data_IF_654878919776
#
_entry.id   IF_654878919776
#
_cell.length_a   1.000
_cell.length_b   1.000
_cell.length_c   1.000
_cell.angle_alpha   90.00
_cell.angle_beta   90.00
_cell.angle_gamma   90.00
#
_symmetry.space_group_name_H-M   'P 1'
#
loop_
_entity.id
_entity.type
_entity.pdbx_description
1 polymer ?
#
# COMPACT_ATOMS: atom_id res chain seq x y z
N UNK A 1 -21.37 -21.40 -1.52
CA UNK A 1 -21.48 -20.58 -2.35
C UNK A 1 -19.79 -20.22 -2.46
N UNK A 2 -18.83 -19.53 -3.28
CA UNK A 2 -17.83 -19.63 -3.62
C UNK A 2 -17.22 -17.71 -3.08
N UNK A 3 -16.63 -17.93 -1.66
CA UNK A 3 -16.78 -16.76 -1.43
C UNK A 3 -16.70 -15.76 -2.56
N UNK A 4 -17.13 -14.77 -2.62
CA UNK A 4 -15.72 -13.84 -3.74
C UNK A 4 -14.53 -13.26 -2.93
N UNK A 5 -13.60 -13.16 -3.50
CA UNK A 5 -12.39 -12.88 -3.61
C UNK A 5 -12.55 -11.21 -3.21
N UNK A 6 -11.20 -10.63 -2.06
CA UNK A 6 -11.45 -9.38 -1.49
C UNK A 6 -10.38 -9.08 -2.23
N UNK A 7 -10.28 -7.65 -3.24
CA UNK A 7 -9.35 -7.22 -4.01
C UNK A 7 -8.26 -6.82 -2.91
N UNK A 8 -7.07 -6.49 -3.65
CA UNK A 8 -5.78 -6.06 -3.00
C UNK A 8 -4.87 -4.95 -3.82
N UNK A 9 -5.49 -3.70 -3.96
CA UNK A 9 -5.42 -2.42 -4.28
C UNK A 9 -3.43 -1.91 -4.05
N UNK A 10 -2.23 -2.31 -4.70
CA UNK A 10 -1.38 -1.87 -4.12
C UNK A 10 -0.75 -0.92 -5.15
N UNK A 11 -1.22 0.44 -4.47
CA UNK A 11 -0.34 2.02 -4.70
C UNK A 11 1.12 1.44 -4.91
N UNK A 12 1.58 2.47 -5.99
CA UNK A 12 2.50 2.48 -6.36
C UNK A 12 3.03 3.83 -7.40
N UNK A 13 4.32 4.11 -7.30
CA UNK A 13 5.09 5.31 -8.15
C UNK A 13 5.92 4.35 -9.05
N UNK A 14 5.83 4.63 -10.57
CA UNK A 14 7.16 4.47 -11.42
C UNK A 14 8.65 4.56 -10.52
N UNK A 15 9.62 3.36 -10.51
CA UNK A 15 10.62 3.45 -9.87
C UNK A 15 11.66 4.20 -10.99
N UNK A 16 11.60 5.20 -10.33
CA UNK A 16 12.49 6.24 -11.87
C UNK A 16 13.42 7.42 -10.01
N UNK A 17 14.92 6.98 -10.66
CA UNK A 17 15.80 7.33 -9.63
C UNK A 17 15.69 8.90 -9.66
N UNK A 18 15.77 9.23 -8.63
CA UNK A 18 15.72 10.89 -7.92
C UNK A 18 14.27 11.39 -7.75
N UNK A 19 12.92 10.44 -8.19
CA UNK A 19 11.90 10.35 -7.99
C UNK A 19 11.18 9.33 -7.06
N UNK A 20 11.75 8.93 -6.56
CA UNK A 20 11.45 7.51 -5.07
C UNK A 20 12.09 8.14 -4.26
N UNK A 21 11.88 7.38 -3.21
CA UNK A 21 12.52 7.49 -2.06
C UNK A 21 13.63 8.61 -1.94
N UNK A 22 12.54 10.52 -2.06
CA UNK A 22 13.78 10.98 -2.30
C UNK A 22 14.61 11.37 -0.65
N UNK A 23 13.77 11.21 0.66
CA UNK A 23 14.12 11.46 1.24
C UNK A 23 15.32 10.49 1.78
N UNK A 24 15.57 9.39 1.07
CA UNK A 24 16.96 8.35 1.83
C UNK A 24 17.93 8.77 0.43
N UNK A 25 17.64 9.58 -0.58
CA UNK A 25 18.64 10.17 -1.51
C UNK A 25 20.12 10.56 -0.80
N UNK A 26 19.82 11.86 0.16
CA UNK A 26 21.35 12.76 0.94
C UNK A 26 22.30 11.02 1.67
N UNK A 27 21.55 9.98 1.69
CA UNK A 27 22.25 9.45 2.64
C UNK A 27 22.77 7.97 1.98
N UNK A 28 22.34 7.48 0.89
CA UNK A 28 22.45 6.26 -0.25
C UNK A 28 22.37 6.62 -1.76
N UNK A 29 22.23 7.59 -2.05
CA UNK A 29 22.19 8.39 -3.68
C UNK A 29 20.72 8.20 -4.15
N UNK A 30 20.58 8.34 -5.08
CA UNK A 30 19.38 8.14 -6.48
C UNK A 30 19.34 7.12 -6.76
N UNK A 31 20.64 6.47 -6.56
CA UNK A 31 20.06 4.95 -7.77
C UNK A 31 19.39 3.80 -6.60
N UNK A 32 20.52 3.85 -5.06
CA UNK A 32 20.10 3.05 -4.20
C UNK A 32 19.00 2.99 -3.87
N UNK A 33 18.16 4.63 -3.43
CA UNK A 33 17.01 4.81 -3.34
C UNK A 33 16.36 4.15 -4.40
N UNK A 34 16.21 4.71 -5.91
CA UNK A 34 15.32 3.50 -6.36
C UNK A 34 15.11 1.99 -6.53
N UNK A 35 16.66 1.68 -6.15
CA UNK A 35 16.55 0.21 -6.06
C UNK A 35 15.88 -0.05 -4.84
N UNK A 36 15.62 0.46 -3.29
CA UNK A 36 15.06 0.12 -2.53
C UNK A 36 13.58 0.38 -2.70
N UNK A 37 13.13 1.58 -3.45
CA UNK A 37 11.70 1.41 -3.74
C UNK A 37 11.06 0.40 -4.97
N UNK A 38 12.01 -0.23 -5.61
CA UNK A 38 11.68 -1.63 -6.60
C UNK A 38 12.07 -2.62 -5.54
N UNK A 39 12.84 -3.11 -4.51
CA UNK A 39 12.83 -4.13 -4.04
C UNK A 39 11.69 -4.39 -2.69
N UNK A 40 11.12 -3.24 -2.31
CA UNK A 40 9.77 -3.20 -1.25
C UNK A 40 8.57 -3.50 -2.25
N UNK A 41 8.27 -3.17 -3.58
CA UNK A 41 7.05 -3.00 -4.73
C UNK A 41 7.39 -4.51 -4.56
N UNK A 42 8.03 -5.47 -4.80
CA UNK A 42 8.57 -6.59 -5.12
C UNK A 42 7.81 -7.52 -3.74
N UNK A 43 8.67 -7.16 -2.40
CA UNK A 43 8.18 -7.42 -1.59
C UNK A 43 6.45 -7.19 -1.19
N UNK A 44 5.59 -6.50 -1.34
CA UNK A 44 4.45 -5.93 -1.08
C UNK A 44 4.02 -6.63 -2.34
N UNK A 45 4.07 -6.92 -3.10
CA UNK A 45 3.64 -7.91 -4.09
C UNK A 45 3.55 -9.22 -3.76
N UNK A 46 4.94 -9.92 -3.45
CA UNK A 46 5.04 -11.28 -2.76
C UNK A 46 4.10 -11.35 -1.43
N UNK A 47 3.81 -10.85 -1.01
CA UNK A 47 3.23 -10.55 0.52
C UNK A 47 2.05 -10.84 0.13
N UNK A 48 1.43 -9.70 -0.80
CA UNK A 48 -0.19 -9.48 -1.21
C UNK A 48 -0.94 -10.92 -2.04
N UNK A 49 -0.04 -11.48 -3.23
CA UNK A 49 -0.16 -12.62 -3.66
C UNK A 49 -0.15 -13.70 -2.99
N UNK A 50 0.89 -14.11 -1.88
CA UNK A 50 0.58 -14.90 -1.07
C UNK A 50 -0.50 -14.73 0.18
N UNK A 51 -1.15 -13.82 0.25
CA UNK A 51 -2.37 -13.57 1.17
C UNK A 51 -3.46 -14.32 0.12
N UNK A 52 -3.43 -14.79 -0.97
CA UNK A 52 -4.92 -15.32 -1.66
C UNK A 52 -5.83 -15.18 -1.35
N UNK A 53 -6.36 -13.29 -1.23
CA UNK A 53 -7.51 -13.18 -0.46
C UNK A 53 -8.51 -12.34 -1.21
N UNK A 54 -8.10 -12.51 -2.58
CA UNK A 54 -8.28 -11.90 -4.17
C UNK A 54 -7.49 -11.49 -5.06
N UNK A 55 -8.10 -10.54 -5.96
CA UNK A 55 -7.20 -10.31 -7.12
C UNK A 55 -6.58 -9.37 -6.76
N UNK A 56 -4.87 -9.48 -7.01
CA UNK A 56 -3.98 -8.23 -6.45
C UNK A 56 -4.43 -7.18 -7.84
N UNK A 57 -4.14 -5.97 -8.07
CA UNK A 57 -4.08 -5.10 -8.97
C UNK A 57 -3.26 -4.19 -8.72
N UNK A 58 -1.90 -3.88 -8.98
CA UNK A 58 -0.97 -2.55 -9.42
C UNK A 58 -1.62 -1.58 -9.91
N UNK A 59 -1.76 -0.28 -9.17
CA UNK A 59 -1.77 0.73 -9.29
C UNK A 59 -0.88 1.72 -9.75
N UNK A 60 -0.26 2.10 -10.66
CA UNK A 60 0.90 3.02 -10.93
C UNK A 60 0.44 3.94 -11.38
N UNK A 61 1.39 5.35 -10.70
CA UNK A 61 1.51 6.63 -10.71
C UNK A 61 3.08 6.94 -11.91
N UNK A 62 3.03 7.83 -12.70
CA UNK A 62 1.97 8.58 -13.04
C UNK A 62 0.68 7.68 -13.91
N UNK A 63 1.55 6.43 -14.33
CA UNK A 63 0.36 5.75 -15.41
C UNK A 63 1.32 4.50 -15.31
N UNK A 64 0.25 3.65 -16.00
CA UNK A 64 0.95 2.31 -16.26
C UNK A 64 2.02 1.71 -17.11
N UNK A 65 2.56 2.75 -17.64
CA UNK A 65 3.19 2.33 -19.26
C UNK A 65 4.45 1.61 -18.15
N UNK A 66 4.99 2.18 -17.04
CA UNK A 66 6.59 2.34 -16.78
C UNK A 66 6.92 0.52 -17.16
N UNK A 67 8.10 0.31 -18.05
CA UNK A 67 8.33 -0.80 -18.09
C UNK A 67 8.35 -2.04 -16.93
N UNK A 68 9.03 -1.88 -15.58
CA UNK A 68 9.36 -2.47 -14.35
C UNK A 68 7.88 -2.65 -13.99
N UNK A 69 6.62 -1.84 -13.86
CA UNK A 69 5.66 -2.04 -13.59
C UNK A 69 4.64 -3.20 -13.97
N UNK A 70 5.21 -2.95 -15.31
CA UNK A 70 4.39 -4.50 -17.00
C UNK A 70 5.08 -5.43 -16.56
N UNK A 71 6.28 -5.33 -16.17
CA UNK A 71 7.37 -6.47 -16.23
C UNK A 71 6.71 -7.40 -14.84
N UNK A 72 6.44 -6.61 -13.90
CA UNK A 72 5.87 -7.08 -12.76
C UNK A 72 4.61 -7.36 -12.70
N UNK A 73 3.90 -6.67 -13.14
CA UNK A 73 2.31 -7.25 -13.31
C UNK A 73 2.11 -9.00 -14.49
N UNK A 74 3.27 -8.70 -15.07
CA UNK A 74 3.23 -10.85 -15.97
C UNK A 74 4.20 -11.51 -14.87
N UNK A 75 5.10 -10.76 -14.33
CA UNK A 75 5.84 -12.04 -13.53
C UNK A 75 5.46 -12.08 -12.10
N UNK A 76 4.05 -11.66 -11.35
CA UNK A 76 3.16 -11.73 -10.78
C UNK A 76 1.78 -12.32 -11.03
N UNK A 77 1.71 -12.25 -12.06
CA UNK A 77 0.45 -12.91 -12.66
C UNK A 77 -0.77 -12.28 -12.38
N UNK A 78 -0.85 -10.08 -12.35
CA UNK A 78 -1.67 -9.58 -11.64
C UNK A 78 -1.99 -8.24 -12.48
N UNK A 79 -3.20 -7.79 -12.41
CA UNK A 79 -3.61 -6.70 -12.95
C UNK A 79 -2.79 -5.57 -12.89
N UNK A 80 -2.73 -4.69 -13.78
CA UNK A 80 -1.95 -3.59 -13.72
C UNK A 80 -3.11 -2.35 -14.43
N UNK A 81 -3.19 -1.20 -13.45
CA UNK A 81 -4.08 -0.17 -13.46
C UNK A 81 -3.46 1.26 -13.53
N UNK A 82 -4.05 2.25 -14.00
CA UNK A 82 -3.19 3.60 -13.70
C UNK A 82 -3.60 4.44 -12.09
N UNK A 83 -3.69 5.00 -12.04
CA UNK A 83 -4.06 5.78 -10.83
C UNK A 83 -4.82 6.88 -11.28
N UNK A 84 -6.11 7.14 -10.79
CA UNK A 84 -6.98 8.07 -11.87
C UNK A 84 -7.40 9.46 -10.79
N UNK A 85 -7.19 10.43 -10.89
CA UNK A 85 -7.30 11.54 -9.84
C UNK A 85 -6.41 12.70 -9.63
N UNK A 86 -6.49 13.99 -9.40
CA UNK A 86 -6.07 15.32 -9.12
C UNK A 86 -5.02 15.37 -8.02
N UNK A 87 -4.85 14.31 -6.85
CA UNK A 87 -4.19 13.96 -5.92
C UNK A 87 -4.68 12.71 -5.57
N UNK A 88 -3.24 12.42 -4.57
CA UNK A 88 -3.68 11.26 -3.75
C UNK A 88 -4.68 10.53 -3.66
N UNK A 89 -5.69 11.61 -2.77
CA UNK A 89 -6.83 11.35 -2.18
C UNK A 89 -7.54 11.25 -2.95
N UNK A 90 -7.72 11.68 -3.64
CA UNK A 90 -8.98 11.14 -5.60
C UNK A 90 -8.60 10.21 -5.87
N UNK A 91 -7.09 9.66 -6.17
CA UNK A 91 -6.84 8.60 -6.54
C UNK A 91 -7.51 6.98 -5.89
N UNK A 92 -7.10 7.30 -4.38
CA UNK A 92 -7.73 5.99 -3.39
C UNK A 92 -8.91 5.94 -3.27
N UNK A 93 -9.83 7.03 -3.69
CA UNK A 93 -10.99 7.37 -3.27
C UNK A 93 -11.32 6.60 -4.57
N UNK A 94 -11.15 6.86 -6.07
CA UNK A 94 -11.97 6.72 -7.16
C UNK A 94 -11.49 4.72 -7.39
N UNK A 95 -10.09 4.64 -6.97
CA UNK A 95 -9.52 3.13 -7.13
C UNK A 95 -10.91 2.21 -6.16
N UNK A 96 -10.90 2.75 -5.11
CA UNK A 96 -12.06 2.09 -4.19
C UNK A 96 -13.51 1.64 -4.37
N UNK A 97 -13.57 3.04 -4.80
CA UNK A 97 -14.91 2.95 -5.26
C UNK A 97 -15.21 2.25 -6.80
N UNK A 98 -14.68 2.36 -7.25
CA UNK A 98 -14.47 1.41 -8.77
C UNK A 98 -14.24 -0.21 -8.42
N UNK A 99 -13.27 -0.41 -7.83
CA UNK A 99 -13.65 -1.76 -6.68
C UNK A 99 -14.97 -2.36 -5.96
N UNK A 100 -15.62 -1.50 -5.82
CA UNK A 100 -16.15 -1.68 -4.64
C UNK A 100 -17.76 -1.90 -5.38
N UNK A 101 -17.58 -1.56 -6.54
CA UNK A 101 -18.82 -1.73 -7.67
C UNK A 101 -18.82 -2.96 -8.08
N UNK A 102 -17.54 -3.70 -8.05
CA UNK A 102 -17.34 -5.34 -8.65
C UNK A 102 -17.58 -5.93 -7.57
N UNK A 103 -17.13 -5.68 -6.08
CA UNK A 103 -16.95 -6.64 -4.57
C UNK A 103 -17.30 -5.69 -3.76
N UNK A 104 -17.64 -7.05 -2.98
CA UNK A 104 -18.13 -6.63 -1.54
C UNK A 104 -17.43 -5.72 -0.40
N UNK A 105 -15.89 -5.36 -0.74
CA UNK A 105 -14.96 -5.22 -0.09
C UNK A 105 -13.35 -4.95 -0.83
N UNK A 106 -12.98 -3.99 -0.47
CA UNK A 106 -11.75 -4.05 -1.04
C UNK A 106 -10.62 -3.37 -0.40
N UNK A 107 -9.33 -3.67 -0.37
CA UNK A 107 -8.36 -3.36 0.07
C UNK A 107 -7.26 -2.09 -0.51
N UNK A 108 -6.77 -1.30 -0.01
CA UNK A 108 -5.61 -0.73 -0.32
C UNK A 108 -4.36 -0.48 0.25
N UNK A 109 -3.24 -0.41 -0.11
CA UNK A 109 -2.36 -0.60 0.38
C UNK A 109 -0.35 0.48 -0.35
N UNK A 110 0.02 0.95 0.18
CA UNK A 110 1.29 1.41 -0.42
C UNK A 110 2.25 0.07 -0.20
N UNK A 111 3.33 0.57 -0.53
CA UNK A 111 4.57 -0.20 -0.69
C UNK A 111 5.60 0.22 0.31
N UNK A 112 5.59 1.04 0.80
CA UNK A 112 6.54 1.36 1.83
C UNK A 112 6.98 0.93 3.40
N UNK A 113 6.24 -0.20 3.19
CA UNK A 113 6.49 -1.21 4.68
C UNK A 113 6.54 -2.31 4.55
N UNK A 114 8.36 -2.75 4.79
CA UNK A 114 8.93 -4.08 5.08
C UNK A 114 8.15 -5.24 5.86
N UNK A 115 7.54 -4.42 6.58
CA UNK A 115 6.92 -4.99 8.00
C UNK A 115 5.87 -5.64 7.26
N UNK A 116 4.54 -5.44 6.49
CA UNK A 116 3.53 -6.12 6.51
C UNK A 116 3.72 -7.66 5.87
N UNK A 117 2.99 -8.63 6.53
CA UNK A 117 2.54 -9.48 6.37
C UNK A 117 1.58 -10.20 5.70
N UNK A 118 1.79 -11.52 5.55
CA UNK A 118 0.89 -12.15 5.02
C UNK A 118 -0.65 -12.41 5.62
N UNK A 119 -0.10 -12.62 6.80
CA UNK A 119 -1.39 -12.98 8.27
C UNK A 119 -2.17 -11.01 8.49
N UNK A 120 -1.32 -9.71 8.20
CA UNK A 120 -1.98 -8.87 8.12
C UNK A 120 -2.79 -8.61 7.38
N UNK A 121 -2.49 -9.14 5.63
CA UNK A 121 -3.84 -9.22 4.53
C UNK A 121 -4.87 -9.88 5.15
N UNK A 122 -4.46 -11.30 5.42
CA UNK A 122 -5.66 -12.29 5.64
C UNK A 122 -6.26 -11.47 7.16
N UNK A 123 -6.05 -11.15 7.82
CA UNK A 123 -6.58 -10.46 8.87
C UNK A 123 -7.58 -9.35 8.65
N UNK A 124 -7.24 -8.36 7.94
CA UNK A 124 -7.71 -7.32 7.04
C UNK A 124 -9.02 -8.20 6.39
N UNK A 125 -8.86 -9.16 5.24
CA UNK A 125 -9.98 -9.69 4.60
C UNK A 125 -10.96 -10.25 5.85
N UNK A 126 -10.13 -11.21 6.55
CA UNK A 126 -11.48 -11.94 7.69
C UNK A 126 -12.16 -10.74 8.22
N UNK A 127 -11.83 -9.38 8.82
CA UNK A 127 -12.38 -8.61 9.39
C UNK A 127 -13.59 -8.03 8.55
N UNK A 128 -13.37 -7.59 7.53
CA UNK A 128 -14.46 -7.14 6.11
C UNK A 128 -15.02 -8.25 6.16
N UNK A 129 -15.14 -9.50 6.03
CA UNK A 129 -16.11 -10.57 5.61
C UNK A 129 -16.91 -10.62 6.92
N UNK A 130 -16.21 -10.79 8.19
CA UNK A 130 -17.17 -10.34 9.34
C UNK A 130 -18.08 -9.62 9.60
N UNK A 131 -17.81 -8.12 8.33
CA UNK A 131 -18.66 -7.58 8.80
C UNK A 131 -18.10 -5.92 9.06
N UNK A 132 -17.44 -5.77 9.58
CA UNK A 132 -16.84 -4.64 9.74
C UNK A 132 -16.58 -3.68 8.65
N UNK A 133 -16.95 -2.16 8.58
CA UNK A 133 -17.11 -1.32 7.21
C UNK A 133 -15.74 -0.77 7.03
N UNK A 134 -14.47 -0.53 7.71
CA UNK A 134 -13.31 -0.62 7.50
C UNK A 134 -12.48 -1.32 8.76
N UNK A 135 -11.32 -1.50 7.66
CA UNK A 135 -10.00 -2.12 8.14
C UNK A 135 -8.68 -1.10 8.29
N UNK A 136 -8.09 -0.52 9.45
CA UNK A 136 -6.71 0.43 8.88
C UNK A 136 -5.77 -0.75 9.59
N UNK A 137 -4.64 -0.22 9.22
CA UNK A 137 -3.59 -0.92 9.14
C UNK A 137 -2.21 0.28 9.99
N UNK A 138 -2.68 0.70 10.99
CA UNK A 138 -1.62 1.82 11.37
C UNK A 138 -0.17 1.81 10.87
N UNK A 139 0.25 2.78 10.17
CA UNK A 139 2.31 3.13 10.61
C UNK A 139 2.25 3.61 12.41
N UNK A 140 3.43 3.48 12.63
CA UNK A 140 4.43 4.25 13.64
C UNK A 140 4.39 5.51 13.75
N UNK A 141 4.59 5.77 12.32
CA UNK A 141 4.64 7.22 12.30
C UNK A 141 3.38 8.22 12.25
N UNK A 142 2.02 7.14 12.37
CA UNK A 142 1.25 7.96 12.57
C UNK A 142 0.11 8.13 10.63
N UNK A 143 0.72 7.50 9.78
CA UNK A 143 0.48 6.78 8.70
C UNK A 143 -0.32 5.82 8.89
N UNK A 144 -0.61 5.26 6.99
CA UNK A 144 -1.63 4.22 6.82
C UNK A 144 -0.94 3.20 6.10
N UNK A 145 -0.61 2.09 6.61
CA UNK A 145 0.07 1.05 5.43
C UNK A 145 -1.17 0.32 4.86
N UNK A 146 -2.50 0.14 5.26
CA UNK A 146 -3.18 -0.50 4.60
C UNK A 146 -4.70 -0.15 4.95
N UNK A 147 -5.42 0.43 4.00
CA UNK A 147 -6.55 0.29 4.24
C UNK A 147 -7.77 -0.56 3.82
N UNK A 148 -8.63 -0.97 4.62
CA UNK A 148 -9.77 -2.15 3.93
C UNK A 148 -11.24 -1.47 3.80
N UNK A 149 -12.16 -1.23 2.77
CA UNK A 149 -13.01 -0.92 3.27
C UNK A 149 -14.65 -1.65 2.55
N UNK A 150 -15.49 -1.77 3.05
CA UNK A 150 -17.00 -2.52 1.97
C UNK A 150 -17.52 -1.32 1.56
N UNK A 151 -17.30 -0.16 1.69
CA UNK A 151 -18.31 1.23 1.19
C UNK A 151 -17.42 2.53 1.03
N UNK A 152 -17.18 3.24 -0.28
CA UNK A 152 -16.74 4.24 -0.56
C UNK A 152 -17.64 5.06 0.14
N UNK A 153 -17.28 6.62 0.96
CA UNK A 153 -17.70 8.09 0.90
C UNK A 153 -16.60 8.51 0.94
N UNK A 154 -16.70 9.75 0.49
CA UNK A 154 -16.02 10.81 -0.27
C UNK A 154 -15.61 11.55 1.08
N UNK A 155 -16.48 11.44 2.23
CA UNK A 155 -15.77 12.11 3.37
C UNK A 155 -14.95 11.41 4.45
N UNK A 156 -14.68 10.48 4.05
CA UNK A 156 -13.36 10.11 4.42
C UNK A 156 -12.35 10.19 3.64
N UNK A 157 -11.81 10.42 2.31
CA UNK A 157 -11.01 11.20 2.27
C UNK A 157 -11.23 12.51 1.72
N UNK A 158 -11.81 13.59 1.69
CA UNK A 158 -12.11 14.88 1.37
C UNK A 158 -11.07 15.39 2.64
N UNK A 159 -9.83 16.20 2.13
CA UNK A 159 -8.90 16.76 3.28
C UNK A 159 -8.00 15.96 3.72
N UNK A 160 -8.00 14.35 3.81
CA UNK A 160 -7.25 13.57 4.26
C UNK A 160 -5.60 13.69 3.99
N UNK A 161 -5.06 14.22 4.72
CA UNK A 161 -3.42 14.01 4.63
C UNK A 161 -2.46 13.01 4.26
N UNK A 162 -2.72 12.34 2.81
CA UNK A 162 -2.10 10.89 3.10
C UNK A 162 -0.84 10.96 2.78
N UNK A 163 0.10 10.06 3.57
CA UNK A 163 1.45 10.21 3.38
C UNK A 163 1.92 11.67 4.85
N UNK A 164 1.41 11.84 5.29
CA UNK A 164 1.52 12.07 6.66
C UNK A 164 1.68 10.96 7.65
N UNK A 165 1.85 11.69 9.08
CA UNK A 165 1.95 11.57 10.12
C UNK A 165 0.46 11.42 11.34
N UNK A 166 -0.40 12.57 10.01
CA UNK A 166 -1.87 12.57 10.42
C UNK A 166 -2.60 11.61 10.08
N UNK A 167 -2.80 11.23 9.28
CA UNK A 167 -3.36 9.98 8.72
C UNK A 167 -4.60 9.11 9.49
N UNK A 168 -3.96 8.59 10.84
CA UNK A 168 -4.46 7.52 11.43
C UNK A 168 -5.95 8.99 12.48
N UNK A 169 -5.06 9.51 12.71
CA UNK A 169 -5.77 11.05 13.52
C UNK A 169 -6.81 11.70 12.92
N UNK A 170 -6.56 11.61 11.65
CA UNK A 170 -7.64 11.84 10.44
C UNK A 170 -8.84 10.83 10.22
N UNK A 171 -8.61 9.68 10.44
CA UNK A 171 -8.94 8.60 9.65
C UNK A 171 -10.79 8.33 10.67
N UNK A 172 -9.91 7.91 12.26
CA UNK A 172 -10.68 7.30 12.84
C UNK A 172 -11.96 8.49 13.33
N UNK A 173 -11.78 10.17 13.91
CA UNK A 173 -12.72 10.94 14.00
C UNK A 173 -14.07 10.65 12.69
N UNK A 174 -13.18 10.21 11.52
CA UNK A 174 -14.25 10.42 10.32
C UNK A 174 -15.32 9.08 10.37
N UNK A 175 -14.64 7.55 10.89
CA UNK A 175 -15.49 6.52 10.82
C UNK A 175 -16.20 7.13 11.66
N UNK A 176 -15.87 7.34 12.87
CA UNK A 176 -16.59 7.55 14.25
C UNK A 176 -17.72 8.48 13.56
N UNK A 177 -17.55 9.72 12.77
CA UNK A 177 -18.93 10.66 12.05
C UNK A 177 -20.05 9.94 11.45
N UNK A 178 -18.91 8.71 10.91
CA UNK A 178 -19.72 7.97 9.68
C UNK A 178 -20.46 7.26 10.68
N UNK A 179 -20.45 6.69 11.57
CA UNK A 179 -21.01 5.87 12.24
C UNK A 179 -20.81 4.32 11.97
N UNK A 180 -19.08 4.24 11.29
CA UNK A 180 -18.49 3.20 10.80
C UNK A 180 -18.13 2.27 12.04
N UNK A 181 -18.37 1.29 11.68
CA UNK A 181 -17.40 0.05 12.61
C UNK A 181 -16.14 -0.45 12.04
N UNK A 182 -15.45 -0.08 12.75
CA UNK A 182 -13.65 -0.43 12.51
C UNK A 182 -12.95 -1.36 13.16
N UNK A 183 -11.86 -2.15 12.19
CA UNK A 183 -11.05 -2.65 13.13
C UNK A 183 -9.13 -2.47 12.84
N UNK A 184 -8.47 -2.28 14.10
CA UNK A 184 -7.29 -2.32 13.97
C UNK A 184 -6.39 -2.93 13.75
N UNK A 185 -5.64 -3.09 12.74
CA UNK A 185 -4.21 -4.04 12.76
C UNK A 185 -3.42 -3.63 14.11
N UNK A 186 -2.06 -4.61 14.39
CA UNK A 186 -0.88 -4.05 15.14
C UNK A 186 -0.32 -3.07 14.22
N UNK A 187 0.55 -1.92 14.56
CA UNK A 187 0.93 -0.92 14.00
C UNK A 187 1.98 -1.85 13.07
N UNK A 188 2.66 -1.16 11.96
CA UNK A 188 3.73 -1.69 11.17
C UNK A 188 5.06 -0.26 11.09
N UNK A 189 6.18 -0.98 10.82
CA UNK A 189 6.90 0.43 10.37
C UNK A 189 6.76 0.91 9.10
N UNK A 190 7.14 2.03 8.71
CA UNK A 190 6.95 2.37 6.97
C UNK A 190 8.76 2.58 6.85
N UNK A 191 8.78 2.46 5.94
CA UNK A 191 10.37 2.74 5.53
C UNK A 191 10.27 3.90 4.98
N UNK A 192 10.14 5.20 5.87
CA UNK A 192 9.90 6.72 4.61
C UNK A 192 11.28 7.46 4.57
N UNK A 193 11.94 7.50 5.63
CA UNK A 193 13.21 8.26 6.30
C UNK A 193 14.38 7.56 6.28
N UNK A 194 15.41 8.61 6.63
CA UNK A 194 16.82 7.75 6.91
C UNK A 194 17.37 7.29 7.82
N UNK A 195 16.29 7.68 8.96
CA UNK A 195 16.50 6.97 10.21
C UNK A 195 15.58 5.69 9.88
N UNK A 196 14.44 5.72 9.31
CA UNK A 196 13.77 4.26 9.04
C UNK A 196 14.94 3.53 8.30
N UNK A 197 15.59 3.71 7.22
CA UNK A 197 16.70 3.22 6.84
C UNK A 197 18.09 2.27 7.55
N UNK A 198 18.09 3.76 8.55
CA UNK A 198 19.29 2.65 9.08
C UNK A 198 18.91 1.56 10.44
N UNK A 199 17.49 1.81 10.79
CA UNK A 199 16.88 1.11 11.95
C UNK A 199 16.27 -0.26 11.03
N UNK A 200 16.09 -0.28 9.60
CA UNK A 200 15.35 -1.31 9.40
C UNK A 200 15.73 -2.73 8.34
N UNK A 201 17.50 -1.56 7.84
CA UNK A 201 18.36 -2.48 6.89
C UNK A 201 18.71 -3.49 7.55
N UNK A 202 19.09 -3.29 8.24
CA UNK A 202 19.93 -4.98 9.23
C UNK A 202 18.80 -5.79 9.41
N UNK A 203 17.54 -5.74 9.97
CA UNK A 203 16.34 -6.54 10.32
C UNK A 203 15.90 -6.84 8.71
N UNK A 204 16.22 -6.71 7.71
CA UNK A 204 15.61 -7.04 6.47
C UNK A 204 16.64 -7.44 5.41
N UNK A 205 17.21 -8.37 5.48
CA UNK A 205 18.79 -8.30 4.54
C UNK A 205 18.59 -8.28 2.93
N UNK A 206 17.06 -8.36 2.86
CA UNK A 206 16.96 -8.19 1.58
C UNK A 206 17.01 -6.73 0.93
N UNK A 207 17.03 -6.09 2.08
CA UNK A 207 17.49 -4.40 1.90
C UNK A 207 18.89 -4.02 1.86
N UNK A 208 19.66 -5.21 2.02
CA UNK A 208 21.47 -4.49 2.40
C UNK A 208 21.33 -4.25 0.60
N UNK A 209 22.72 -3.31 0.51
CA UNK A 209 23.20 -2.77 -0.33
C UNK A 209 23.54 -4.06 -1.24
N UNK A 210 23.95 -5.07 -0.79
CA UNK A 210 24.51 -6.20 -1.55
C UNK A 210 23.51 -6.76 -2.56
N UNK A 211 22.45 -7.14 -1.53
CA UNK A 211 20.86 -8.04 -1.90
C UNK A 211 20.34 -6.63 -3.24
N UNK A 212 20.40 -5.44 -3.02
CA UNK A 212 19.84 -4.80 -4.07
C UNK A 212 20.60 -4.63 -5.20
N UNK A 213 21.78 -4.36 -5.59
CA UNK A 213 22.83 -5.01 -6.06
C UNK A 213 22.50 -6.05 -7.34
N UNK A 214 21.64 -7.29 -6.82
CA UNK A 214 21.46 -8.66 -7.26
C UNK A 214 20.20 -8.68 -7.93
N UNK A 215 19.58 -7.55 -7.79
CA UNK A 215 17.92 -7.33 -8.05
C UNK A 215 17.78 -6.29 -8.99
N UNK A 216 18.69 -6.27 -10.29
CA UNK A 216 18.98 -5.35 -11.31
C UNK A 216 18.11 -6.02 -12.39
#
# INVERSE_FOLDING_TARGET
MQEQGIPVLVFTRAPVPGRTKVRLIPVIGAEDACRVHKALVRHTLTVACAADCGSVIIHGAPDSRHPFLRKLAVDYGVALASQEGVNLQARLHEALERALECFPAAMVMGTDCPETTVQDIREAAAQLRAGADAVLGPAHDGGCVLLGLRRADPGLFQALEWGSDRVMAQLRPRLQALGWRWHELPPRHNLGTPQDWEALREHYPWLSPAALALNE
#
